data_IF_438235502901
#
_entry.id   IF_438235502901
#
_cell.length_a   1.000
_cell.length_b   1.000
_cell.length_c   1.000
_cell.angle_alpha   90.00
_cell.angle_beta   90.00
_cell.angle_gamma   90.00
#
_symmetry.space_group_name_H-M   'P 1'
#
loop_
_entity.id
_entity.type
_entity.pdbx_description
1 polymer ?
#
# COMPACT_ATOMS: atom_id res chain seq x y z
N UNK A 1 -15.91 2.15 -3.94
CA UNK A 1 -15.21 2.14 -2.68
C UNK A 1 -14.38 0.61 -2.90
N UNK A 2 -13.46 0.67 -2.54
CA UNK A 2 -12.93 -0.44 -2.22
C UNK A 2 -13.25 -0.74 -0.48
N UNK A 3 -13.77 -1.93 -0.41
CA UNK A 3 -14.15 -2.07 0.75
C UNK A 3 -13.15 -3.15 1.80
N UNK A 4 -12.73 -3.55 0.82
CA UNK A 4 -11.16 -4.60 1.58
C UNK A 4 -9.50 -4.57 0.61
N UNK A 5 -8.84 -4.55 1.42
CA UNK A 5 -7.41 -4.93 0.40
C UNK A 5 -6.70 -6.22 1.19
N UNK A 6 -6.10 -6.97 0.23
CA UNK A 6 -5.28 -7.94 0.29
C UNK A 6 -4.08 -8.36 -0.23
N UNK A 7 -3.06 -8.97 0.38
CA UNK A 7 -1.71 -9.02 -0.77
C UNK A 7 -1.38 -7.65 -1.41
N UNK A 8 -1.47 -6.60 -0.97
CA UNK A 8 -1.08 -5.62 -1.41
C UNK A 8 -2.16 -4.85 -2.86
N UNK A 9 -3.50 -5.60 -2.99
CA UNK A 9 -4.28 -5.30 -4.21
C UNK A 9 -5.55 -4.86 -3.21
N UNK A 10 -6.26 -3.95 -4.44
CA UNK A 10 -7.99 -3.84 -3.83
C UNK A 10 -9.21 -5.00 -4.52
N UNK A 11 -9.27 -5.62 -3.39
CA UNK A 11 -10.59 -7.00 -3.17
C UNK A 11 -11.29 -5.89 -3.70
N UNK A 12 -11.88 -6.86 -5.25
CA UNK A 12 -12.96 -5.74 -6.11
C UNK A 12 -14.79 -6.83 -5.88
N UNK A 13 -14.64 -7.83 -5.16
CA UNK A 13 -15.78 -8.66 -4.40
C UNK A 13 -17.09 -8.03 -4.48
N UNK A 14 -16.62 -7.10 -3.46
CA UNK A 14 -17.66 -6.07 -2.35
C UNK A 14 -17.14 -4.07 -2.79
N UNK A 15 -18.06 -3.97 -3.95
CA UNK A 15 -17.55 -2.63 -4.12
C UNK A 15 -19.01 -1.49 -4.15
N UNK A 16 -18.44 -0.59 -2.92
CA UNK A 16 -20.17 0.01 -3.18
C UNK A 16 -19.88 1.38 -5.09
N UNK A 17 -20.81 1.66 -5.27
CA UNK A 17 -20.34 2.84 -6.59
C UNK A 17 -21.14 4.07 -6.08
N UNK A 18 -20.62 4.91 -6.23
CA UNK A 18 -21.14 6.48 -5.90
C UNK A 18 -21.42 7.04 -7.58
N UNK A 19 -22.67 8.26 -7.22
CA UNK A 19 -23.02 8.85 -8.69
C UNK A 19 -21.86 9.42 -9.12
N UNK A 20 -22.10 9.90 -10.33
CA UNK A 20 -21.24 10.56 -10.96
C UNK A 20 -21.49 12.32 -10.26
N UNK A 21 -22.00 12.47 -10.30
CA UNK A 21 -22.19 14.02 -9.20
C UNK A 21 -21.44 13.97 -8.18
N UNK A 22 -21.08 12.85 -7.49
CA UNK A 22 -20.47 12.69 -5.88
C UNK A 22 -19.15 12.43 -6.63
N UNK A 23 -18.65 11.94 -7.64
CA UNK A 23 -17.15 11.87 -8.17
C UNK A 23 -16.79 12.93 -8.37
N UNK A 24 -17.44 13.76 -9.52
CA UNK A 24 -17.03 14.46 -9.80
C UNK A 24 -16.75 15.94 -8.75
N UNK A 25 -17.70 15.94 -7.70
CA UNK A 25 -17.73 17.12 -6.24
C UNK A 25 -16.48 16.45 -5.51
N UNK A 26 -16.13 15.14 -5.36
CA UNK A 26 -15.31 14.33 -4.64
C UNK A 26 -13.49 14.39 -5.46
N UNK A 27 -13.76 14.50 -6.73
CA UNK A 27 -12.28 14.52 -7.74
C UNK A 27 -11.33 14.32 -6.81
N UNK A 28 -11.57 15.34 -5.67
CA UNK A 28 -9.40 14.95 -4.90
C UNK A 28 -9.48 13.47 -4.84
N UNK A 29 -10.45 13.13 -4.04
CA UNK A 29 -10.35 11.96 -3.35
C UNK A 29 -10.51 10.39 -4.63
N UNK A 30 -10.33 10.95 -5.66
CA UNK A 30 -10.39 9.81 -6.72
C UNK A 30 -8.85 9.37 -7.51
N UNK A 31 -8.85 8.44 -6.93
CA UNK A 31 -7.24 7.65 -7.12
C UNK A 31 -6.91 7.45 -8.25
N UNK A 32 -5.61 7.67 -8.84
CA UNK A 32 -5.09 7.60 -10.28
C UNK A 32 -3.80 6.18 -10.18
N UNK A 33 -3.89 5.49 -11.32
CA UNK A 33 -2.62 4.42 -11.24
C UNK A 33 -1.24 4.99 -10.31
N UNK A 34 -0.89 3.58 -9.97
CA UNK A 34 0.07 4.34 -9.16
C UNK A 34 -0.09 5.21 -7.39
N UNK A 35 -1.04 5.61 -7.01
CA UNK A 35 -1.54 5.66 -6.17
C UNK A 35 -1.56 4.65 -5.14
N UNK A 36 -1.23 4.54 -3.37
CA UNK A 36 -1.44 3.65 -2.64
C UNK A 36 -2.54 4.02 -1.80
N UNK A 37 -3.77 2.87 -1.84
CA UNK A 37 -4.56 3.66 -0.66
C UNK A 37 -4.23 2.46 0.18
N UNK A 38 -4.41 3.13 1.47
CA UNK A 38 -4.28 2.25 3.09
C UNK A 38 -5.73 2.10 3.76
N UNK A 39 -5.30 1.46 4.70
CA UNK A 39 -6.98 1.57 5.44
C UNK A 39 -6.46 2.49 7.03
N UNK A 40 -7.55 3.35 7.29
CA UNK A 40 -7.27 4.08 8.35
C UNK A 40 -7.31 3.87 9.54
N UNK A 41 -8.11 2.78 9.52
CA UNK A 41 -8.44 1.63 10.89
C UNK A 41 -8.14 0.44 10.68
N UNK A 42 -8.30 -0.22 11.85
CA UNK A 42 -8.59 -1.76 12.16
C UNK A 42 -6.83 -2.41 11.79
N UNK A 43 -6.63 -3.20 10.42
CA UNK A 43 -5.03 -3.37 10.25
C UNK A 43 -4.38 -3.02 9.60
N UNK A 44 -4.68 -1.50 10.08
CA UNK A 44 -3.42 -0.82 9.58
C UNK A 44 -1.93 -1.38 8.71
N UNK A 45 -1.48 -2.61 8.32
CA UNK A 45 -0.65 -2.59 7.42
C UNK A 45 -1.24 -2.93 6.11
N UNK A 46 -2.77 -3.43 6.39
CA UNK A 46 -3.38 -3.29 4.48
C UNK A 46 -3.37 -2.12 3.84
N UNK A 47 -2.94 -2.21 2.36
CA UNK A 47 -2.60 -1.45 1.74
C UNK A 47 -2.99 -1.94 -0.04
N UNK A 48 -3.49 -1.11 -0.76
CA UNK A 48 -3.10 -1.65 -2.10
C UNK A 48 -3.11 -0.58 -2.78
N UNK A 49 -1.66 -1.11 -3.96
CA UNK A 49 -1.76 -0.33 -5.07
C UNK A 49 -2.41 -0.17 -6.13
N UNK A 50 -2.69 1.18 -6.58
CA UNK A 50 -4.14 0.74 -7.83
C UNK A 50 -3.21 1.18 -9.15
N UNK A 51 -3.87 -0.16 -9.99
CA UNK A 51 -3.45 0.19 -11.03
C UNK A 51 -4.45 0.32 -12.07
N UNK A 52 -4.38 0.37 -13.40
CA UNK A 52 -5.44 1.05 -14.52
C UNK A 52 -6.51 0.62 -14.47
N UNK A 53 -7.27 -0.51 -13.88
CA UNK A 53 -8.22 -1.11 -13.76
C UNK A 53 -9.49 -0.56 -12.16
N UNK A 54 -8.35 0.29 -11.36
CA UNK A 54 -9.06 0.55 -10.32
C UNK A 54 -8.64 2.68 -10.29
N UNK A 55 -7.61 2.93 -11.25
CA UNK A 55 -8.11 4.45 -11.73
C UNK A 55 -9.43 4.83 -11.52
N UNK A 56 -9.67 5.68 -10.93
CA UNK A 56 -11.22 6.61 -11.03
C UNK A 56 -11.93 6.24 -10.03
N UNK A 57 -11.20 5.38 -9.11
CA UNK A 57 -11.82 4.41 -7.73
C UNK A 57 -12.08 5.66 -6.73
N UNK A 58 -13.40 5.60 -5.71
CA UNK A 58 -13.27 6.58 -4.34
C UNK A 58 -12.35 6.06 -3.68
N UNK A 59 -11.77 6.66 -2.68
CA UNK A 59 -11.09 6.88 -1.38
C UNK A 59 -11.63 7.57 -0.40
N UNK A 60 -12.65 6.47 0.18
CA UNK A 60 -13.36 7.20 1.32
C UNK A 60 -12.93 7.31 2.57
N UNK A 61 -13.52 7.76 3.35
CA UNK A 61 -13.48 8.24 5.11
C UNK A 61 -12.27 7.19 5.31
N UNK A 62 -12.79 5.81 5.57
CA UNK A 62 -11.74 4.74 5.94
C UNK A 62 -10.68 4.79 5.45
N UNK A 63 -10.44 4.77 4.57
CA UNK A 63 -8.60 5.00 3.39
C UNK A 63 -8.10 6.14 3.65
N UNK A 64 -6.81 5.90 3.66
CA UNK A 64 -5.92 7.41 3.36
C UNK A 64 -5.15 7.01 2.07
N UNK A 65 -4.72 8.25 1.31
CA UNK A 65 -4.24 8.10 0.23
C UNK A 65 -2.91 8.45 0.51
N UNK A 66 -2.05 7.84 -0.16
CA UNK A 66 -0.76 8.18 -0.27
C UNK A 66 -0.21 8.26 -1.61
N UNK A 67 0.09 9.22 -2.37
CA UNK A 67 0.21 9.31 -4.21
C UNK A 67 1.89 9.66 -4.00
N UNK A 68 2.87 8.51 -4.54
CA UNK A 68 4.19 8.79 -4.57
C UNK A 68 4.74 9.85 -5.14
N UNK A 69 5.71 10.71 -4.95
CA UNK A 69 5.99 11.49 -5.82
C UNK A 69 7.21 11.47 -6.62
N UNK A 70 7.38 12.52 -7.75
CA UNK A 70 8.38 11.78 -9.07
C UNK A 70 9.65 11.13 -8.54
N UNK A 71 10.18 11.13 -7.84
CA UNK A 71 11.17 10.42 -6.84
C UNK A 71 11.00 8.90 -6.44
N UNK A 72 9.98 8.34 -6.57
CA UNK A 72 9.50 7.41 -5.99
C UNK A 72 8.55 6.81 -7.00
N UNK A 73 9.25 5.20 -7.23
CA UNK A 73 8.22 4.27 -8.10
C UNK A 73 7.17 3.72 -7.39
N UNK A 74 5.89 3.65 -7.80
CA UNK A 74 5.00 2.74 -6.94
C UNK A 74 5.04 1.88 -6.58
N UNK A 75 5.45 0.71 -7.57
CA UNK A 75 5.61 -0.20 -7.29
C UNK A 75 6.91 -1.12 -5.84
N UNK A 76 8.05 0.13 -6.39
CA UNK A 76 8.48 0.23 -5.35
C UNK A 76 8.81 0.23 -3.94
N UNK A 77 7.62 1.55 -3.75
CA UNK A 77 7.17 2.15 -3.04
C UNK A 77 5.98 1.23 -2.21
N UNK A 78 5.34 0.50 -3.11
CA UNK A 78 4.49 -0.45 -2.47
C UNK A 78 5.61 -1.66 -1.74
N UNK A 79 6.45 -1.97 -2.38
CA UNK A 79 7.15 -3.10 -2.00
C UNK A 79 7.60 -2.49 -0.62
N UNK A 80 8.64 -1.30 -0.47
CA UNK A 80 9.15 -1.01 0.62
C UNK A 80 8.65 -0.76 1.26
N UNK A 81 7.27 -0.15 1.75
CA UNK A 81 5.58 -0.06 2.42
C UNK A 81 5.84 -1.53 2.97
N UNK A 82 5.78 -3.03 2.36
CA UNK A 82 5.52 -4.19 3.07
C UNK A 82 6.79 -4.81 3.76
N UNK A 83 7.91 -4.11 4.02
CA UNK A 83 8.98 -4.58 4.72
C UNK A 83 8.79 -4.62 6.17
N UNK A 84 9.18 -5.82 6.73
CA UNK A 84 8.61 -5.95 8.29
C UNK A 84 9.01 -4.92 8.80
N UNK A 85 10.24 -4.17 8.76
CA UNK A 85 10.38 -3.63 9.23
C UNK A 85 9.97 -1.93 8.76
N UNK A 86 9.51 -1.37 7.85
CA UNK A 86 8.62 -0.22 7.95
C UNK A 86 6.79 -0.84 8.38
N UNK A 87 6.97 -1.87 8.56
CA UNK A 87 5.23 -3.04 8.47
C UNK A 87 5.28 -2.51 10.36
N UNK A 88 6.51 -2.53 10.89
CA UNK A 88 6.81 -2.57 12.64
C UNK A 88 6.47 -1.31 12.98
N UNK A 89 7.09 0.11 12.08
CA UNK A 89 7.31 1.52 12.45
C UNK A 89 5.85 1.81 12.19
N UNK A 90 4.74 1.08 11.01
CA UNK A 90 3.27 1.72 10.75
C UNK A 90 2.69 1.56 12.20
N UNK A 91 2.67 -0.11 12.63
CA UNK A 91 2.03 -0.65 13.86
C UNK A 91 2.28 0.62 14.83
N UNK A 92 3.69 0.82 15.28
CA UNK A 92 4.17 1.43 16.54
C UNK A 92 3.82 2.98 16.64
N UNK A 93 3.39 3.60 15.23
CA UNK A 93 3.00 5.62 15.32
C UNK A 93 1.59 5.05 15.41
N UNK A 94 0.72 4.41 14.78
CA UNK A 94 -0.08 4.32 14.73
C UNK A 94 -1.54 4.34 15.77
N UNK A 95 -2.45 5.49 16.35
CA UNK A 95 -2.80 6.27 17.05
C UNK A 95 -4.10 5.45 18.19
N UNK A 96 -4.33 4.99 18.85
CA UNK A 96 -5.83 4.35 19.50
C UNK A 96 -5.62 3.67 20.68
N UNK A 97 -5.45 3.36 21.76
CA UNK A 97 -5.92 2.27 22.43
C UNK A 97 -6.49 1.21 22.18
N UNK A 98 -7.63 1.31 21.69
CA UNK A 98 -8.32 0.03 21.76
C UNK A 98 -8.58 -0.62 19.98
N UNK A 99 -8.04 0.32 18.89
CA UNK A 99 -7.83 0.04 17.64
C UNK A 99 -6.87 1.10 16.93
N UNK A 100 -5.76 0.60 16.77
CA UNK A 100 -4.74 1.39 15.73
C UNK A 100 -5.47 1.66 14.31
N UNK A 101 -5.45 3.55 14.46
CA UNK A 101 -5.62 4.27 13.50
C UNK A 101 -4.63 4.89 12.96
N UNK A 102 -4.27 5.46 11.83
CA UNK A 102 -3.53 5.69 10.71
C UNK A 102 -4.37 7.05 10.65
N UNK A 103 -3.12 8.16 10.28
CA UNK A 103 -3.82 9.41 9.83
C UNK A 103 -2.43 9.85 8.84
N UNK A 104 -2.54 11.08 7.93
CA UNK A 104 -1.66 11.39 7.12
C UNK A 104 -0.74 11.79 7.15
N UNK A 105 -0.73 12.41 8.54
CA UNK A 105 0.43 13.06 9.12
C UNK A 105 1.66 11.73 9.24
N UNK A 106 0.66 11.01 10.39
CA UNK A 106 2.05 9.55 10.27
C UNK A 106 2.10 8.89 9.01
N UNK A 107 1.88 9.18 8.56
CA UNK A 107 2.08 8.41 6.74
C UNK A 107 3.09 9.39 6.13
N UNK A 108 2.69 10.77 6.31
CA UNK A 108 3.54 11.47 5.57
C UNK A 108 5.39 11.86 6.22
N UNK A 109 5.56 11.40 7.73
CA UNK A 109 6.82 10.67 8.35
C UNK A 109 7.30 9.40 8.29
N UNK A 110 7.21 8.11 6.85
CA UNK A 110 7.65 7.27 7.28
C UNK A 110 8.82 7.25 6.37
N UNK A 111 9.47 7.05 7.12
CA UNK A 111 11.23 6.94 6.51
C UNK A 111 11.26 6.31 5.59
N UNK A 112 11.95 6.98 4.88
CA UNK A 112 12.65 6.64 3.38
C UNK A 112 13.59 6.50 3.25
N UNK A 113 14.50 5.58 3.21
CA UNK A 113 15.44 4.95 3.06
C UNK A 113 15.91 3.81 1.39
N UNK A 114 15.99 4.20 0.76
CA UNK A 114 15.88 3.32 -0.93
C UNK A 114 16.84 4.49 -1.67
N UNK A 115 16.99 3.34 -2.91
CA UNK A 115 17.66 4.39 -3.99
C UNK A 115 17.28 5.19 -4.50
N UNK A 116 17.94 5.91 -5.59
CA UNK A 116 17.06 6.65 -7.02
C UNK A 116 16.35 5.69 -7.59
N UNK A 117 14.91 6.59 -7.84
CA UNK A 117 14.06 6.24 -9.03
C UNK A 117 14.65 5.38 -10.16
N UNK A 118 15.80 5.58 -10.73
CA UNK A 118 16.26 4.69 -11.95
C UNK A 118 16.84 3.58 -11.16
N UNK A 119 17.15 3.30 -10.33
CA UNK A 119 17.83 1.75 -9.83
C UNK A 119 15.89 1.61 -9.07
N UNK A 120 15.10 2.13 -8.60
CA UNK A 120 13.67 1.41 -8.13
C UNK A 120 13.49 -0.13 -8.93
N UNK A 121 13.49 0.54 -9.89
CA UNK A 121 13.14 -0.46 -11.20
C UNK A 121 13.25 -1.64 -11.08
N UNK A 122 14.70 -2.11 -11.13
CA UNK A 122 15.66 -2.94 -11.18
C UNK A 122 15.39 -3.80 -9.76
N UNK A 123 15.56 -2.81 -8.88
CA UNK A 123 15.44 -3.84 -7.10
C UNK A 123 14.19 -4.52 -7.00
N UNK A 124 12.87 -3.82 -7.54
CA UNK A 124 11.10 -4.75 -7.80
C UNK A 124 11.50 -5.55 -8.51
N UNK A 125 12.28 -6.07 -9.52
CA UNK A 125 12.08 -7.38 -10.48
C UNK A 125 13.23 -8.48 -9.58
N UNK A 126 14.12 -7.81 -8.82
CA UNK A 126 14.74 -8.63 -8.37
C UNK A 126 14.21 -9.60 -7.19
N UNK A 127 13.67 -9.22 -6.05
CA UNK A 127 12.65 -9.17 -5.39
C UNK A 127 11.35 -10.36 -5.84
N UNK A 128 10.65 -9.87 -6.51
CA UNK A 128 9.71 -10.63 -7.11
C UNK A 128 9.90 -12.10 -7.17
N UNK A 129 11.51 -12.27 -8.07
CA UNK A 129 12.10 -13.21 -8.47
C UNK A 129 11.87 -14.09 -7.08
N UNK A 130 12.72 -13.63 -6.19
CA UNK A 130 12.71 -14.08 -4.80
C UNK A 130 11.80 -14.19 -4.07
N UNK A 131 10.91 -14.06 -4.35
CA UNK A 131 9.03 -14.70 -3.86
C UNK A 131 8.89 -15.45 -4.61
N UNK A 132 8.92 -15.31 -5.61
CA UNK A 132 8.41 -16.53 -6.44
C UNK A 132 8.67 -17.83 -6.38
N UNK A 133 10.13 -17.58 -6.09
CA UNK A 133 10.89 -18.75 -5.92
C UNK A 133 11.23 -19.07 -4.41
N UNK A 134 10.04 -19.51 -3.88
CA UNK A 134 9.84 -20.29 -2.48
C UNK A 134 11.56 -21.53 -2.58
N UNK A 135 12.80 -20.99 -2.80
CA UNK A 135 13.59 -21.99 -1.91
C UNK A 135 13.28 -22.45 -0.88
N UNK A 136 12.91 -23.52 -0.61
CA UNK A 136 13.02 -24.62 0.72
C UNK A 136 14.42 -24.85 1.25
N UNK A 137 14.81 -24.26 2.14
CA UNK A 137 16.04 -24.51 2.61
C UNK A 137 15.72 -25.89 3.62
N UNK A 138 16.34 -26.96 3.15
CA UNK A 138 15.51 -27.88 4.23
C UNK A 138 17.02 -28.16 4.78
N UNK A 139 17.13 -28.08 6.35
CA UNK A 139 18.52 -28.42 7.44
C UNK A 139 17.98 -29.81 7.68
N UNK A 140 19.56 -31.01 6.77
CA UNK A 140 19.29 -32.06 8.23
C UNK A 140 20.64 -31.85 9.06
N UNK A 141 20.42 -32.53 10.21
CA UNK A 141 21.65 -32.78 11.14
C UNK A 141 22.38 -33.72 10.63
N UNK A 142 23.22 -33.50 10.41
CA UNK A 142 24.52 -34.93 10.71
C UNK A 142 24.57 -35.41 11.84
N UNK A 143 24.41 -37.16 11.32
CA UNK A 143 24.26 -38.30 11.99
C UNK A 143 25.70 -38.06 12.62
#
# INVERSE_FOLDING_TARGET
>A
MPVNMKDNRVELSKIAFISERDALRLSKYLVKKGDIVYNRRGDVRFKALIRSREAGYFCGTECLLLRPGDKLDPDYLTYYLSTPKIQSWIINQAVGATMHNLNTEILSRIPFTGPEKATQKKSQQYYVQLTTKSISITASTPN
#
